data_IF_061398797326
#
_entry.id   IF_061398797326
#
_cell.length_a   1.000
_cell.length_b   1.000
_cell.length_c   1.000
_cell.angle_alpha   90.00
_cell.angle_beta   90.00
_cell.angle_gamma   90.00
#
_symmetry.space_group_name_H-M   'P 1'
#
loop_
_entity.id
_entity.type
_entity.pdbx_description
1 polymer ?
#
# COMPACT_ATOMS: atom_id res chain seq x y z
N UNK A 1 14.91 28.38 -6.19
CA UNK A 1 13.52 28.49 -6.14
C UNK A 1 14.19 28.86 -4.08
N UNK A 2 13.52 29.42 -4.13
CA UNK A 2 13.29 29.93 -2.16
C UNK A 2 13.64 28.11 -1.56
N UNK A 3 14.92 27.71 -0.54
CA UNK A 3 14.29 26.74 0.31
C UNK A 3 13.14 26.67 1.11
N UNK A 4 12.32 25.42 1.19
CA UNK A 4 11.31 25.18 1.84
C UNK A 4 11.24 24.55 3.18
N UNK A 5 12.60 24.04 3.84
CA UNK A 5 13.33 23.61 5.26
C UNK A 5 14.67 23.92 5.19
N UNK A 6 14.96 23.46 6.58
CA UNK A 6 16.16 22.86 6.09
C UNK A 6 16.66 21.51 7.06
N UNK A 7 17.93 21.07 6.97
CA UNK A 7 18.28 20.21 8.01
C UNK A 7 19.11 20.70 9.29
N UNK A 8 18.59 19.95 10.85
CA UNK A 8 18.61 20.72 11.65
C UNK A 8 20.07 19.62 12.19
N UNK A 9 20.65 19.94 13.34
CA UNK A 9 21.86 19.14 14.03
C UNK A 9 20.99 18.35 14.79
N UNK A 10 19.89 18.09 15.03
CA UNK A 10 18.96 17.43 15.61
C UNK A 10 19.05 15.79 14.98
N UNK A 11 19.66 14.80 15.25
CA UNK A 11 19.82 13.25 14.70
C UNK A 11 19.84 12.20 15.51
N UNK A 12 18.97 11.31 14.32
CA UNK A 12 18.92 10.49 14.86
C UNK A 12 19.77 8.96 14.25
N UNK A 13 20.69 7.58 14.99
CA UNK A 13 20.88 6.87 14.29
C UNK A 13 19.57 5.67 13.47
N UNK A 14 19.84 5.48 12.50
CA UNK A 14 18.41 4.36 12.15
C UNK A 14 18.83 3.96 10.98
N UNK A 15 18.67 2.03 11.30
CA UNK A 15 19.26 1.29 9.76
C UNK A 15 20.76 1.60 9.68
N UNK A 16 21.48 1.94 10.36
CA UNK A 16 23.11 2.34 10.39
C UNK A 16 23.66 3.79 9.30
N UNK A 17 21.98 4.73 9.73
CA UNK A 17 21.55 5.99 8.35
C UNK A 17 22.40 7.00 9.53
N UNK A 18 22.51 7.86 9.50
CA UNK A 18 22.10 9.62 10.32
C UNK A 18 20.86 9.88 9.66
N UNK A 19 20.07 10.38 10.12
CA UNK A 19 18.60 10.85 9.93
C UNK A 19 18.67 12.71 10.24
N UNK A 20 18.29 13.35 9.95
CA UNK A 20 17.94 15.08 10.26
C UNK A 20 17.03 15.33 10.64
N UNK A 21 16.36 15.69 11.95
CA UNK A 21 14.85 16.45 12.04
C UNK A 21 15.10 17.34 10.77
N UNK A 22 13.99 17.37 10.14
CA UNK A 22 13.48 19.19 9.05
C UNK A 22 13.11 20.37 9.72
N UNK A 23 13.26 21.21 9.16
CA UNK A 23 12.21 22.32 9.90
C UNK A 23 11.86 23.42 9.32
N UNK A 24 11.20 23.44 8.92
CA UNK A 24 10.22 24.83 7.77
C UNK A 24 10.73 25.81 8.27
N UNK A 25 11.05 26.87 6.66
CA UNK A 25 11.95 27.76 6.31
C UNK A 25 10.24 29.00 6.11
N UNK A 26 9.88 28.49 5.44
CA UNK A 26 8.51 29.42 5.51
C UNK A 26 6.84 28.92 5.30
N UNK A 27 5.42 29.77 5.32
CA UNK A 27 4.70 28.93 5.42
C UNK A 27 4.49 28.24 4.36
N UNK A 28 3.59 27.21 4.12
CA UNK A 28 3.04 26.71 3.30
C UNK A 28 1.85 25.89 3.61
N UNK A 29 0.63 25.29 2.92
CA UNK A 29 -0.28 24.16 3.39
C UNK A 29 -0.99 24.85 4.99
N UNK A 30 -0.69 23.64 5.66
CA UNK A 30 -0.98 23.60 7.37
C UNK A 30 0.44 23.76 8.01
N UNK A 31 1.84 23.71 7.34
CA UNK A 31 2.98 24.20 7.96
C UNK A 31 3.04 25.28 8.22
N UNK A 32 3.88 25.59 9.07
CA UNK A 32 4.13 27.06 9.18
C UNK A 32 5.42 27.21 9.34
N UNK A 33 6.12 28.37 9.24
CA UNK A 33 7.58 28.79 9.60
C UNK A 33 8.17 28.56 10.57
N UNK A 34 9.23 27.62 11.19
CA UNK A 34 9.78 26.94 12.22
C UNK A 34 9.15 25.41 12.69
N UNK A 35 8.16 25.08 12.44
CA UNK A 35 7.77 23.90 12.71
C UNK A 35 8.48 22.93 12.42
N UNK A 36 9.19 21.85 13.25
CA UNK A 36 9.45 20.80 13.06
C UNK A 36 8.71 19.97 12.28
N UNK A 37 9.16 19.34 11.63
CA UNK A 37 9.08 18.10 10.46
C UNK A 37 9.25 16.44 11.38
N UNK A 38 9.31 15.52 9.99
CA UNK A 38 10.48 14.38 10.82
C UNK A 38 11.67 14.27 10.63
N UNK A 39 12.24 12.93 10.04
CA UNK A 39 13.48 12.70 9.78
C UNK A 39 13.76 12.58 8.13
N UNK A 40 15.05 12.86 7.98
CA UNK A 40 15.29 12.68 6.28
C UNK A 40 16.88 12.76 6.23
N UNK A 41 17.63 11.36 5.32
CA UNK A 41 19.22 11.74 5.48
C UNK A 41 19.49 12.61 4.25
N UNK A 42 19.02 13.16 3.71
CA UNK A 42 19.59 14.31 2.79
C UNK A 42 18.69 15.03 2.33
N UNK A 43 18.47 16.27 1.81
CA UNK A 43 17.57 17.37 1.04
C UNK A 43 17.42 16.69 -0.10
N UNK A 44 17.96 15.31 -0.96
CA UNK A 44 17.31 14.93 -1.94
C UNK A 44 16.33 14.22 -1.75
N UNK A 45 15.52 13.89 -0.41
CA UNK A 45 14.81 12.97 -0.23
C UNK A 45 13.49 13.49 0.21
N UNK A 46 13.00 14.72 0.34
CA UNK A 46 11.93 15.61 0.43
C UNK A 46 12.02 17.06 -0.67
N UNK A 47 11.20 16.80 -1.42
CA UNK A 47 11.35 18.38 -2.44
C UNK A 47 11.08 19.42 -1.36
N UNK A 48 11.77 20.64 -2.25
CA UNK A 48 11.41 21.64 -2.01
C UNK A 48 9.88 21.96 -2.84
N UNK A 49 9.47 21.91 -3.77
CA UNK A 49 8.47 22.14 -4.70
C UNK A 49 7.24 21.27 -4.09
N UNK A 50 6.21 21.78 -4.06
CA UNK A 50 4.74 21.58 -3.37
C UNK A 50 4.84 21.79 -2.17
N UNK A 51 3.87 21.14 -1.37
CA UNK A 51 3.20 21.20 0.00
C UNK A 51 3.63 19.72 0.37
N UNK A 52 4.30 18.77 -0.28
CA UNK A 52 4.63 17.33 0.52
C UNK A 52 5.65 18.03 1.69
N UNK A 53 5.08 16.83 2.68
CA UNK A 53 6.02 16.90 3.89
C UNK A 53 5.93 15.89 4.80
N UNK A 54 7.20 15.61 5.55
CA UNK A 54 7.18 14.13 6.71
C UNK A 54 6.98 15.32 8.20
N UNK A 55 5.82 14.80 8.12
CA UNK A 55 5.59 15.19 9.66
C UNK A 55 6.05 13.72 10.79
N UNK A 56 5.77 14.42 11.99
CA UNK A 56 6.22 13.89 13.34
C UNK A 56 7.20 13.41 13.82
N UNK A 57 7.54 11.51 13.63
CA UNK A 57 8.47 10.86 13.52
C UNK A 57 8.87 9.82 12.41
N UNK A 58 8.18 10.38 11.69
CA UNK A 58 8.31 9.40 10.01
C UNK A 58 9.52 9.58 9.58
N UNK A 59 10.29 8.41 8.41
CA UNK A 59 11.32 8.67 8.17
C UNK A 59 11.43 8.24 6.53
N UNK A 60 12.41 9.03 6.13
CA UNK A 60 12.71 9.02 4.78
C UNK A 60 14.02 8.80 4.51
N UNK A 61 14.48 7.68 4.17
CA UNK A 61 16.17 7.20 3.77
C UNK A 61 16.54 6.88 2.63
N UNK A 62 18.16 6.92 2.16
CA UNK A 62 18.16 6.53 1.32
C UNK A 62 17.35 6.90 0.16
N UNK A 63 17.50 6.02 -1.46
CA UNK A 63 17.04 6.87 -2.84
C UNK A 63 15.44 7.39 -2.64
N UNK A 64 14.91 7.54 -1.19
CA UNK A 64 13.79 7.55 -1.65
C UNK A 64 13.52 9.03 -2.05
N UNK A 65 12.18 9.07 -2.70
CA UNK A 65 11.79 10.58 -2.15
C UNK A 65 10.18 10.82 -2.54
N UNK A 66 10.04 12.25 -1.79
CA UNK A 66 8.61 12.88 -1.32
C UNK A 66 8.65 14.13 -2.07
N UNK A 67 7.18 13.90 -2.92
CA UNK A 67 7.06 15.33 -4.33
C UNK A 67 5.62 15.44 -3.92
N UNK A 68 5.34 16.34 -4.37
CA UNK A 68 4.03 17.45 -5.09
C UNK A 68 3.35 17.57 -3.41
N UNK A 69 2.50 16.62 -3.29
CA UNK A 69 1.50 17.47 -2.10
C UNK A 69 1.96 16.09 -1.22
N UNK A 70 2.41 14.94 -1.15
CA UNK A 70 2.57 14.08 -0.29
C UNK A 70 2.72 13.87 0.77
N UNK A 71 1.96 13.60 1.82
CA UNK A 71 2.07 13.54 3.33
C UNK A 71 2.26 12.33 4.03
N UNK A 72 3.60 12.10 4.31
CA UNK A 72 4.03 11.28 5.51
C UNK A 72 4.31 11.47 6.97
N UNK A 73 3.80 11.31 8.27
CA UNK A 73 3.42 11.13 9.25
C UNK A 73 3.54 9.88 10.57
N UNK A 74 2.86 10.22 11.52
CA UNK A 74 3.13 9.21 12.64
C UNK A 74 4.84 8.14 12.67
N UNK A 75 4.51 7.31 12.47
CA UNK A 75 6.04 6.40 12.36
C UNK A 75 6.59 5.92 11.22
N UNK A 76 5.62 6.19 10.11
CA UNK A 76 5.97 5.86 8.66
C UNK A 76 7.51 5.70 8.28
N UNK A 77 7.91 4.80 7.25
CA UNK A 77 9.08 4.35 6.93
C UNK A 77 9.21 4.24 5.65
N UNK A 78 9.96 5.39 4.95
CA UNK A 78 9.73 5.14 3.69
C UNK A 78 11.51 5.05 3.47
N UNK A 79 12.15 4.29 2.22
CA UNK A 79 13.36 3.77 2.47
C UNK A 79 13.70 3.09 0.70
N UNK A 80 14.82 2.82 0.34
CA UNK A 80 15.11 1.53 -1.00
C UNK A 80 15.30 3.33 -2.05
N UNK A 81 14.78 3.08 -2.93
CA UNK A 81 14.34 4.11 -4.30
C UNK A 81 12.83 3.96 -4.54
N UNK A 82 12.03 4.14 -3.28
CA UNK A 82 10.58 4.53 -2.95
C UNK A 82 10.41 5.81 -3.35
N UNK A 83 9.33 6.19 -4.14
CA UNK A 83 8.86 7.28 -4.10
C UNK A 83 7.18 7.56 -3.91
N UNK A 84 6.83 8.73 -2.94
CA UNK A 84 5.35 8.83 -2.89
C UNK A 84 5.33 10.31 -3.04
N UNK A 85 4.39 10.56 -4.40
CA UNK A 85 3.95 11.49 -4.53
C UNK A 85 2.94 12.09 -4.91
N UNK A 86 1.97 13.17 -5.66
CA UNK A 86 0.99 13.50 -5.76
C UNK A 86 0.01 13.41 -4.22
N UNK A 87 -0.86 13.43 -4.05
CA UNK A 87 -1.71 13.67 -2.71
C UNK A 87 -1.94 12.42 -2.16
N UNK A 88 -1.07 11.56 -2.06
CA UNK A 88 -0.72 10.02 -1.48
C UNK A 88 -0.49 10.49 -0.09
N UNK A 89 -0.87 9.73 0.86
CA UNK A 89 -0.36 9.66 2.19
C UNK A 89 0.12 8.52 2.43
N UNK A 90 1.17 8.46 3.74
CA UNK A 90 1.64 7.45 4.11
C UNK A 90 1.45 7.88 5.84
N UNK A 91 1.13 6.44 6.40
CA UNK A 91 1.16 7.26 8.39
C UNK A 91 1.17 6.13 9.05
N UNK A 92 0.57 6.04 9.79
CA UNK A 92 0.76 4.98 11.37
C UNK A 92 2.61 4.23 11.23
N UNK A 93 2.53 3.14 11.23
CA UNK A 93 3.22 2.29 11.11
C UNK A 93 4.23 1.76 9.91
N UNK A 94 2.99 2.47 8.93
CA UNK A 94 3.54 1.78 7.17
C UNK A 94 4.73 1.99 6.75
N UNK A 95 5.53 1.43 6.00
CA UNK A 95 6.65 0.69 5.66
C UNK A 95 6.65 0.88 3.85
N UNK A 96 7.49 1.55 3.06
CA UNK A 96 7.23 1.83 1.98
C UNK A 96 8.72 1.83 1.80
N UNK A 97 9.22 0.32 0.38
CA UNK A 97 10.65 0.49 0.26
C UNK A 97 11.21 -0.24 -1.24
N UNK A 98 11.76 -0.18 -1.33
CA UNK A 98 13.15 -0.90 -2.92
C UNK A 98 12.30 -0.06 -3.67
N UNK A 99 11.99 -0.49 -5.07
CA UNK A 99 11.34 0.16 -6.19
C UNK A 99 9.82 0.84 -5.73
N UNK A 100 9.22 1.00 -4.57
CA UNK A 100 7.82 1.29 -4.99
C UNK A 100 7.63 2.28 -4.81
N UNK A 101 6.10 2.34 -5.73
CA UNK A 101 5.33 3.96 -5.92
C UNK A 101 4.07 3.83 -5.46
N UNK A 102 4.17 5.08 -4.54
CA UNK A 102 2.63 5.30 -4.20
C UNK A 102 2.08 6.94 -4.35
N UNK A 103 1.11 6.91 -5.15
CA UNK A 103 1.19 8.24 -6.10
C UNK A 103 -1.09 8.45 -5.84
N UNK A 104 -1.85 9.51 -6.58
CA UNK A 104 -3.00 9.65 -6.67
C UNK A 104 -3.11 10.40 -5.66
N UNK A 105 -4.54 9.61 -5.14
CA UNK A 105 -4.96 10.17 -3.36
C UNK A 105 -4.73 8.63 -2.55
N UNK A 106 -4.01 7.75 -2.88
CA UNK A 106 -3.76 6.73 -1.90
C UNK A 106 -3.67 6.74 -0.37
N UNK A 107 -3.68 5.91 -0.08
CA UNK A 107 -3.65 5.95 1.48
C UNK A 107 -2.82 4.46 1.66
N UNK A 108 -1.96 4.37 2.66
CA UNK A 108 -1.19 3.35 3.16
C UNK A 108 -0.94 3.65 4.57
N UNK A 109 -1.69 2.82 5.25
CA UNK A 109 -1.66 2.99 6.75
C UNK A 109 -1.26 1.78 7.51
N UNK A 110 -1.32 1.56 9.00
CA UNK A 110 -1.52 0.86 9.97
C UNK A 110 0.01 0.18 9.84
N UNK A 111 0.17 -1.09 9.29
CA UNK A 111 1.39 -2.08 9.87
C UNK A 111 1.52 -2.60 7.82
N UNK A 112 1.14 -2.00 7.83
CA UNK A 112 1.05 -2.07 6.01
C UNK A 112 2.53 -2.02 5.23
N UNK A 113 2.87 -2.90 4.36
CA UNK A 113 4.05 -2.96 3.57
C UNK A 113 3.88 -2.94 2.31
N UNK A 114 4.59 -2.08 1.95
CA UNK A 114 4.72 -1.88 0.19
C UNK A 114 6.31 -1.54 -0.40
N UNK A 115 6.59 -2.76 -1.06
CA UNK A 115 7.88 -3.02 -1.28
C UNK A 115 7.92 -3.54 -3.28
N UNK A 116 9.26 -3.73 -3.29
CA UNK A 116 9.22 -4.00 -4.75
C UNK A 116 9.12 -3.03 -6.04
N UNK A 117 8.84 -3.77 -7.14
CA UNK A 117 8.08 -2.58 -8.17
C UNK A 117 6.90 -2.33 -8.09
N UNK A 118 6.13 -2.74 -7.03
CA UNK A 118 5.13 -2.49 -6.95
C UNK A 118 4.18 -1.21 -6.41
N UNK A 119 3.28 -0.81 -7.53
CA UNK A 119 2.57 0.51 -7.67
C UNK A 119 1.05 0.66 -6.72
N UNK A 120 0.83 1.30 -6.22
CA UNK A 120 -0.46 2.11 -5.35
C UNK A 120 -1.06 3.38 -5.77
N UNK A 121 -2.09 3.50 -5.94
CA UNK A 121 -2.43 4.93 -7.18
C UNK A 121 -3.84 5.22 -7.27
N UNK A 122 -4.39 6.22 -7.66
CA UNK A 122 -5.55 6.10 -7.13
C UNK A 122 -6.35 6.56 -6.33
N UNK A 123 -7.60 6.21 -5.56
CA UNK A 123 -7.99 6.60 -4.43
C UNK A 123 -7.40 5.22 -3.60
N UNK A 124 -6.81 4.10 -3.85
CA UNK A 124 -6.06 2.57 -3.32
C UNK A 124 -6.56 3.27 -1.90
N UNK A 125 -6.21 2.02 -0.59
CA UNK A 125 -6.49 2.02 0.69
C UNK A 125 -5.59 0.80 0.62
N UNK A 126 -4.36 0.44 1.10
CA UNK A 126 -3.65 -0.17 2.00
C UNK A 126 -3.27 -0.48 3.54
N UNK A 127 -3.82 -1.01 4.30
CA UNK A 127 -3.71 -1.05 5.83
C UNK A 127 -3.87 -2.10 6.48
N UNK A 128 -3.74 -2.19 8.12
CA UNK A 128 -3.34 -2.98 8.76
C UNK A 128 -2.27 -4.00 8.15
N UNK A 129 -2.14 -5.20 8.20
CA UNK A 129 -1.22 -5.93 8.24
C UNK A 129 -0.87 -6.58 6.52
N UNK A 130 -1.62 -5.58 5.75
CA UNK A 130 -1.42 -5.95 4.25
C UNK A 130 -0.24 -5.64 3.46
N UNK A 131 0.07 -6.24 2.57
CA UNK A 131 1.50 -6.37 2.40
C UNK A 131 1.22 -6.60 0.68
N UNK A 132 1.99 -5.44 -0.07
CA UNK A 132 1.75 -5.49 -1.69
C UNK A 132 3.29 -5.64 -2.16
N UNK A 133 3.35 -6.19 -2.89
CA UNK A 133 5.32 -6.26 -3.59
C UNK A 133 5.20 -7.06 -4.90
N UNK A 134 6.32 -7.59 -5.34
CA UNK A 134 6.50 -7.57 -6.74
C UNK A 134 6.26 -6.26 -7.61
N UNK A 135 5.58 -6.86 -9.13
CA UNK A 135 5.57 -5.63 -9.78
C UNK A 135 3.79 -5.74 -9.84
N UNK A 136 3.45 -5.92 -8.51
CA UNK A 136 1.72 -5.84 -8.60
C UNK A 136 1.22 -4.40 -8.44
N UNK A 137 0.05 -3.93 -8.85
CA UNK A 137 -0.87 -3.22 -9.14
C UNK A 137 -1.54 -2.97 -8.23
N UNK A 138 -2.08 -1.56 -6.95
CA UNK A 138 -3.35 -1.39 -6.84
C UNK A 138 -3.86 -0.14 -7.14
N UNK A 139 -5.10 0.08 -7.22
CA UNK A 139 -5.32 1.36 -7.87
C UNK A 139 -6.98 1.40 -7.94
N UNK A 140 -7.34 2.49 -8.49
CA UNK A 140 -8.92 3.08 -8.24
C UNK A 140 -9.39 2.96 -6.78
N UNK A 141 -10.27 2.38 -6.74
CA UNK A 141 -11.15 2.50 -5.25
C UNK A 141 -10.70 1.03 -4.39
N UNK A 142 -9.57 0.63 -4.42
CA UNK A 142 -9.52 -0.58 -4.10
C UNK A 142 -9.17 -0.90 -2.81
N UNK A 143 -9.29 -1.86 -1.81
CA UNK A 143 -9.23 -1.65 -0.35
C UNK A 143 -8.46 -3.10 -0.10
N UNK A 144 -6.99 -2.84 0.33
CA UNK A 144 -6.52 -4.07 0.94
C UNK A 144 -6.23 -4.17 1.78
N UNK A 145 -6.51 -5.31 3.16
CA UNK A 145 -6.26 -5.03 4.57
C UNK A 145 -6.08 -6.31 5.13
N UNK A 146 -6.21 -6.09 6.54
CA UNK A 146 -5.92 -7.62 7.34
C UNK A 146 -5.16 -8.74 6.91
N UNK A 147 -4.27 -8.35 6.89
CA UNK A 147 -3.04 -9.80 6.46
C UNK A 147 -2.96 -10.28 4.58
N UNK A 148 -3.74 -9.51 3.78
CA UNK A 148 -3.68 -9.90 2.51
C UNK A 148 -2.76 -9.24 1.47
N UNK A 149 -2.62 -10.43 0.74
CA UNK A 149 -1.26 -9.95 0.27
C UNK A 149 -1.79 -10.09 -1.57
N UNK A 150 -0.82 -8.98 -2.08
CA UNK A 150 -0.90 -8.80 -3.30
C UNK A 150 0.29 -9.05 -3.86
N UNK A 151 0.69 -9.67 -4.87
CA UNK A 151 2.47 -9.83 -5.17
C UNK A 151 2.47 -10.15 -6.99
N UNK A 152 3.83 -10.63 -7.34
CA UNK A 152 4.31 -10.72 -8.42
C UNK A 152 3.53 -9.61 -9.74
N UNK A 153 3.20 -9.94 -10.33
CA UNK A 153 2.50 -9.20 -11.40
C UNK A 153 0.74 -9.10 -11.26
N UNK A 154 0.15 -9.15 -10.42
CA UNK A 154 -1.25 -8.92 -9.74
C UNK A 154 -1.69 -7.72 -10.13
N UNK A 155 -3.00 -7.58 -10.08
CA UNK A 155 -3.40 -6.38 -10.30
C UNK A 155 -5.11 -6.16 -9.38
N UNK A 156 -4.98 -5.42 -8.67
CA UNK A 156 -6.98 -5.49 -8.07
C UNK A 156 -6.60 -3.91 -7.94
N UNK A 157 -8.15 -3.80 -8.95
CA UNK A 157 -8.70 -2.13 -8.97
C UNK A 157 -9.97 -2.24 -9.00
N UNK A 158 -10.91 -1.30 -9.72
CA UNK A 158 -12.40 -0.93 -9.33
C UNK A 158 -12.51 -0.55 -7.55
N UNK A 159 -13.70 -1.15 -7.52
CA UNK A 159 -14.18 -0.64 -5.88
C UNK A 159 -13.91 -2.25 -4.98
N UNK A 160 -12.70 -3.59 -5.55
CA UNK A 160 -12.51 -4.12 -4.81
C UNK A 160 -11.96 -4.16 -3.33
N UNK A 161 -12.67 -5.07 -2.53
CA UNK A 161 -12.30 -5.39 -1.48
C UNK A 161 -11.47 -6.73 -1.13
N UNK A 162 -10.24 -6.61 -0.71
CA UNK A 162 -9.41 -7.85 -0.14
C UNK A 162 -9.09 -7.73 1.30
N UNK A 163 -9.70 -8.70 1.73
CA UNK A 163 -9.47 -8.97 3.83
C UNK A 163 -8.94 -10.31 4.28
N UNK A 164 -8.14 -10.43 4.95
CA UNK A 164 -7.90 -11.75 5.55
C UNK A 164 -6.56 -11.89 4.98
N UNK A 165 -6.28 -13.25 5.30
CA UNK A 165 -4.79 -13.88 4.51
C UNK A 165 -5.19 -13.94 3.16
N UNK A 166 -6.07 -13.56 2.70
CA UNK A 166 -6.42 -13.80 0.91
C UNK A 166 -4.77 -13.45 0.38
N UNK A 167 -4.36 -13.96 -0.73
CA UNK A 167 -3.49 -14.31 -1.66
C UNK A 167 -3.72 -13.80 -3.14
N UNK A 168 -3.44 -13.09 -3.73
CA UNK A 168 -3.44 -12.48 -5.03
C UNK A 168 -2.36 -12.50 -5.96
N UNK A 169 -1.76 -13.44 -6.76
CA UNK A 169 -0.48 -13.22 -7.05
C UNK A 169 -0.14 -13.82 -8.80
N UNK A 170 0.91 -14.02 -9.09
CA UNK A 170 1.18 -14.63 -10.98
C UNK A 170 0.62 -13.01 -11.45
N UNK A 171 -0.64 -13.18 -12.19
CA UNK A 171 -0.86 -11.95 -13.10
C UNK A 171 -2.58 -12.15 -12.92
N UNK A 172 -3.05 -12.51 -11.43
CA UNK A 172 -4.46 -12.28 -11.31
C UNK A 172 -5.04 -10.95 -11.29
N UNK A 173 -6.52 -11.16 -11.95
CA UNK A 173 -7.18 -9.70 -11.91
C UNK A 173 -7.89 -9.59 -11.34
N UNK A 174 -7.89 -8.96 -10.29
CA UNK A 174 -9.38 -8.38 -9.68
C UNK A 174 -10.30 -7.26 -9.46
N UNK A 175 -11.26 -6.85 -9.77
CA UNK A 175 -11.69 -6.12 -10.62
C UNK A 175 -13.21 -5.90 -10.26
N UNK A 176 -13.71 -4.21 -10.09
CA UNK A 176 -15.16 -4.15 -9.97
C UNK A 176 -15.49 -4.23 -8.55
N UNK A 177 -16.60 -4.77 -7.83
CA UNK A 177 -17.63 -4.66 -6.86
C UNK A 177 -17.50 -5.71 -6.10
N UNK A 178 -15.89 -6.20 -6.25
CA UNK A 178 -15.74 -7.71 -5.85
C UNK A 178 -15.83 -7.46 -4.23
N UNK A 179 -15.77 -8.92 -3.69
CA UNK A 179 -15.41 -8.98 -1.90
C UNK A 179 -14.57 -10.43 -1.98
N UNK A 180 -13.66 -10.37 -1.53
CA UNK A 180 -12.86 -11.39 -1.42
C UNK A 180 -12.45 -11.65 0.07
N UNK A 181 -12.65 -12.76 1.04
CA UNK A 181 -12.51 -12.33 2.75
C UNK A 181 -12.66 -13.92 3.00
N UNK A 182 -11.44 -14.29 4.03
CA UNK A 182 -12.04 -15.52 4.21
C UNK A 182 -12.90 -14.94 5.39
N UNK A 183 -13.72 -15.81 5.73
CA UNK A 183 -14.72 -15.71 6.69
C UNK A 183 -14.57 -15.91 8.16
N UNK A 184 -15.14 -14.99 9.23
CA UNK A 184 -14.61 -15.04 10.58
C UNK A 184 -13.42 -14.58 11.16
N UNK A 185 -12.83 -13.57 10.56
CA UNK A 185 -11.86 -13.09 11.61
C UNK A 185 -12.72 -12.31 12.80
N UNK A 186 -13.38 -13.36 13.75
CA UNK A 186 -13.47 -13.36 14.99
C UNK A 186 -12.12 -13.30 16.04
N UNK A 187 -11.56 -12.81 16.53
CA UNK A 187 -10.44 -12.20 17.40
C UNK A 187 -10.23 -14.14 18.05
N UNK A 188 -11.17 -15.00 18.09
CA UNK A 188 -11.41 -15.87 18.82
C UNK A 188 -11.36 -17.25 18.32
N UNK A 189 -11.67 -17.57 17.13
CA UNK A 189 -11.65 -19.02 16.19
C UNK A 189 -10.52 -19.02 15.51
N UNK A 190 -9.57 -19.71 15.98
CA UNK A 190 -8.45 -20.74 15.65
C UNK A 190 -8.97 -21.80 14.26
N UNK A 191 -10.16 -21.27 13.63
CA UNK A 191 -10.81 -22.27 12.89
C UNK A 191 -10.46 -21.91 11.71
N UNK A 192 -9.24 -22.94 11.24
CA UNK A 192 -8.82 -22.72 10.08
C UNK A 192 -9.43 -22.78 8.65
N UNK A 193 -10.39 -21.64 8.80
CA UNK A 193 -11.22 -21.39 7.37
C UNK A 193 -10.11 -21.13 6.25
N UNK A 194 -9.72 -22.11 5.44
CA UNK A 194 -7.88 -22.06 4.84
C UNK A 194 -7.99 -20.63 3.43
N UNK A 195 -7.28 -20.26 2.85
CA UNK A 195 -7.00 -18.97 2.25
C UNK A 195 -7.80 -18.94 1.06
N UNK A 196 -8.48 -17.84 0.79
CA UNK A 196 -8.85 -17.07 -0.71
C UNK A 196 -7.13 -17.47 -2.12
N UNK A 197 -7.11 -18.18 -2.27
CA UNK A 197 -6.06 -17.79 -3.29
C UNK A 197 -6.53 -17.59 -4.44
N UNK A 198 -5.89 -16.84 -5.68
CA UNK A 198 -5.92 -16.46 -6.73
C UNK A 198 -4.70 -16.18 -7.55
N UNK A 199 -4.44 -16.92 -8.81
CA UNK A 199 -3.33 -17.11 -9.58
C UNK A 199 -3.45 -17.19 -11.01
N UNK A 200 -2.37 -17.27 -11.63
CA UNK A 200 -2.41 -17.36 -12.82
C UNK A 200 -2.81 -15.93 -13.44
N UNK A 201 -3.94 -16.33 -14.73
CA UNK A 201 -3.93 -15.43 -15.18
C UNK A 201 -5.81 -14.93 -14.87
N UNK A 202 -5.90 -15.43 -13.35
CA UNK A 202 -7.31 -15.31 -13.22
C UNK A 202 -8.12 -14.54 -13.10
N UNK A 203 -9.64 -14.38 -13.51
CA UNK A 203 -10.01 -12.80 -13.71
C UNK A 203 -11.30 -13.10 -12.72
N UNK A 204 -11.36 -12.51 -11.48
CA UNK A 204 -12.37 -12.41 -10.93
C UNK A 204 -12.80 -10.71 -10.55
N UNK A 205 -14.31 -10.42 -11.21
CA UNK A 205 -14.79 -9.65 -11.60
C UNK A 205 -16.54 -8.61 -11.30
N UNK A 206 -17.02 -8.42 -11.84
CA UNK A 206 -18.05 -7.37 -11.39
C UNK A 206 -18.92 -7.56 -10.23
N UNK A 207 -19.47 -8.01 -9.50
CA UNK A 207 -20.03 -8.46 -7.83
C UNK A 207 -19.69 -9.29 -6.95
N UNK A 208 -18.99 -10.62 -7.48
CA UNK A 208 -18.12 -11.42 -7.53
C UNK A 208 -17.98 -11.82 -6.02
N UNK A 209 -18.10 -12.50 -5.05
CA UNK A 209 -18.40 -12.68 -3.42
C UNK A 209 -17.69 -14.21 -3.31
N UNK A 210 -16.22 -13.63 -2.94
CA UNK A 210 -15.20 -15.08 -2.78
C UNK A 210 -15.13 -15.33 -1.07
N UNK A 211 -15.14 -16.81 -0.52
CA UNK A 211 -15.05 -16.54 0.80
C UNK A 211 -14.28 -18.34 1.45
N UNK A 212 -13.51 -18.06 2.53
CA UNK A 212 -13.15 -19.17 2.88
C UNK A 212 -11.68 -19.55 2.36
N UNK A 213 -11.57 -20.84 2.10
CA UNK A 213 -10.46 -21.87 1.43
C UNK A 213 -11.30 -22.18 -0.16
N UNK A 214 -11.13 -21.19 -0.70
CA UNK A 214 -11.22 -20.95 -2.42
C UNK A 214 -10.28 -21.13 -2.81
N UNK A 215 -9.63 -21.46 -4.05
CA UNK A 215 -8.62 -21.71 -5.10
C UNK A 215 -9.40 -21.66 -6.34
N UNK A 216 -8.60 -19.88 -7.06
CA UNK A 216 -8.95 -20.13 -8.22
C UNK A 216 -7.63 -20.39 -9.18
N UNK A 217 -7.83 -21.07 -10.72
CA UNK A 217 -6.45 -21.73 -10.55
C UNK A 217 -6.58 -21.07 -12.07
N UNK A 218 -5.47 -20.41 -12.72
CA UNK A 218 -4.88 -20.05 -13.87
C UNK A 218 -5.86 -19.04 -14.47
N UNK A 219 -6.32 -19.75 -15.62
CA UNK A 219 -7.08 -18.51 -16.86
C UNK A 219 -8.65 -18.49 -16.34
N UNK A 220 -9.17 -19.25 -14.96
CA UNK A 220 -10.44 -19.04 -14.73
C UNK A 220 -11.04 -17.79 -14.19
N UNK A 221 -12.52 -17.56 -15.00
CA UNK A 221 -13.30 -16.27 -14.61
C UNK A 221 -14.31 -16.58 -13.63
N UNK A 222 -14.71 -16.00 -13.04
CA UNK A 222 -16.00 -15.76 -12.48
C UNK A 222 -16.01 -13.68 -11.93
N UNK A 223 -17.38 -14.20 -12.16
CA UNK A 223 -18.13 -12.82 -12.61
C UNK A 223 -19.68 -13.00 -12.43
N UNK A 224 -20.24 -11.59 -12.56
CA UNK A 224 -21.44 -11.72 -12.39
C UNK A 224 -21.62 -11.57 -10.54
N UNK A 225 -23.05 -12.06 -10.44
CA UNK A 225 -23.23 -12.17 -8.88
C UNK A 225 -22.42 -13.43 -8.29
N UNK A 226 -21.75 -14.16 -8.91
CA UNK A 226 -21.09 -15.44 -8.20
C UNK A 226 -20.70 -15.45 -7.04
N UNK A 227 -20.93 -16.32 -6.19
CA UNK A 227 -20.66 -16.64 -4.30
C UNK A 227 -20.23 -18.26 -4.50
N UNK A 228 -18.57 -17.80 -4.17
CA UNK A 228 -18.18 -19.09 -3.82
C UNK A 228 -17.80 -19.16 -2.41
N UNK A 229 -17.65 -19.95 -1.72
CA UNK A 229 -17.15 -20.03 -0.41
C UNK A 229 -16.90 -21.79 0.28
N UNK A 230 -16.53 -21.90 1.05
CA UNK A 230 -16.07 -23.34 1.86
C UNK A 230 -14.67 -23.76 0.73
N UNK A 231 -14.63 -25.16 1.11
CA UNK A 231 -13.58 -25.51 0.34
C UNK A 231 -13.47 -26.03 -0.78
N UNK A 232 -13.21 -24.95 -1.75
CA UNK A 232 -13.56 -24.73 -3.48
C UNK A 232 -12.59 -25.09 -4.55
N UNK A 233 -12.15 -25.52 -5.00
CA UNK A 233 -11.23 -25.61 -6.06
C UNK A 233 -12.07 -25.05 -7.32
N UNK A 234 -11.95 -24.17 -8.22
CA UNK A 234 -12.14 -23.70 -9.68
C UNK A 234 -10.69 -23.91 -10.54
N UNK A 235 -10.94 -25.11 -11.22
CA UNK A 235 -9.83 -25.52 -12.56
C UNK A 235 -10.28 -24.26 -13.59
N UNK A 236 -8.68 -24.30 -13.65
CA UNK A 236 -8.82 -23.31 -15.14
C UNK A 236 -9.64 -23.61 -16.08
N UNK A 237 -9.70 -22.98 -17.34
CA UNK A 237 -10.74 -23.24 -18.10
C UNK A 237 -12.16 -22.62 -17.86
N UNK A 238 -12.46 -22.51 -16.47
CA UNK A 238 -14.29 -22.69 -16.04
C UNK A 238 -14.76 -21.37 -16.38
N UNK A 239 -15.61 -20.48 -16.31
CA UNK A 239 -16.74 -19.51 -16.34
C UNK A 239 -17.43 -20.00 -15.41
N UNK A 240 -17.46 -18.73 -14.03
CA UNK A 240 -18.93 -19.20 -13.47
C UNK A 240 -19.45 -17.50 -13.66
#
# INVERSE_FOLDING_TARGET
MEKKYELTDETIKFDGKTLHRIRALRDFSDVKKGDLGGYIEHEGNLSHDGNCWVYDDAKVYESAIILHNAKIFDGACISGNASVYSDAQVYSRAVVFGNAKVSGSAYVFGDAVVRGKSHVYGDAEVYNDARIYGDAEVFENARIKNRAKVYDNARVYGNAIICGPALIYNNAKVYGDVIISCSNFTYEDEVNYGNVEIFGDAKVYDSARIYDAVKIFRNAEIRGLANIRGNTRIPQDIKI
#
